data_IF_057599443419
#
_entry.id   IF_057599443419
#
_cell.length_a   1.000
_cell.length_b   1.000
_cell.length_c   1.000
_cell.angle_alpha   90.00
_cell.angle_beta   90.00
_cell.angle_gamma   90.00
#
_symmetry.space_group_name_H-M   'P 1'
#
loop_
_entity.id
_entity.type
_entity.pdbx_description
1 polymer ?
#
# COMPACT_ATOMS: atom_id res chain seq x y z
N UNK A 1 -18.13 2.59 16.40
CA UNK A 1 -18.33 4.05 15.99
C UNK A 1 -18.78 4.29 14.63
N UNK A 2 -19.29 4.90 14.37
CA UNK A 2 -20.06 5.31 12.69
C UNK A 2 -19.67 4.82 11.62
N UNK A 3 -17.92 5.87 11.53
CA UNK A 3 -17.00 5.13 10.87
C UNK A 3 -16.94 3.80 10.52
N UNK A 4 -17.32 2.69 11.35
CA UNK A 4 -17.37 1.36 11.38
C UNK A 4 -18.54 0.88 10.52
N UNK A 5 -19.77 1.74 10.85
CA UNK A 5 -20.60 1.32 10.44
C UNK A 5 -20.90 1.48 8.89
N UNK A 6 -20.38 2.94 8.73
CA UNK A 6 -20.38 3.42 7.00
C UNK A 6 -19.32 2.38 6.42
N UNK A 7 -18.70 2.00 6.75
CA UNK A 7 -17.38 0.75 5.77
C UNK A 7 -18.00 -0.51 5.92
N UNK A 8 -19.18 -0.91 6.72
CA UNK A 8 -19.49 -2.24 6.72
C UNK A 8 -20.94 -1.95 5.90
N UNK A 9 -21.69 -0.92 5.90
CA UNK A 9 -22.76 -0.39 4.70
C UNK A 9 -22.17 -0.29 3.49
N UNK A 10 -20.81 -0.15 3.23
CA UNK A 10 -20.69 0.59 1.57
C UNK A 10 -20.17 -1.13 1.48
N UNK A 11 -19.37 -2.34 1.78
CA UNK A 11 -19.16 -3.56 1.73
C UNK A 11 -20.12 -4.23 1.63
N UNK A 12 -21.57 -4.07 1.79
CA UNK A 12 -23.01 -4.60 1.71
C UNK A 12 -23.85 -3.86 0.37
N UNK A 13 -23.60 -2.56 0.35
CA UNK A 13 -23.77 -1.84 -0.80
C UNK A 13 -23.25 -2.50 -2.03
N UNK A 14 -21.67 -2.51 -1.93
CA UNK A 14 -21.07 -2.84 -2.81
C UNK A 14 -21.18 -4.57 -3.02
N UNK A 15 -21.66 -5.15 -2.32
CA UNK A 15 -22.07 -7.07 -2.45
C UNK A 15 -23.40 -7.39 -3.57
N UNK A 16 -24.20 -6.07 -2.92
CA UNK A 16 -25.91 -6.18 -4.01
C UNK A 16 -25.00 -5.73 -5.65
N UNK A 17 -24.15 -5.03 -5.49
CA UNK A 17 -23.75 -4.35 -6.81
C UNK A 17 -22.72 -6.42 -7.47
N UNK A 18 -21.73 -7.07 -6.56
CA UNK A 18 -21.79 -8.01 -7.31
C UNK A 18 -22.56 -8.82 -7.62
N UNK A 19 -23.79 -9.38 -6.89
CA UNK A 19 -24.68 -10.20 -7.03
C UNK A 19 -25.47 -9.83 -8.26
N UNK A 20 -25.52 -8.75 -8.61
CA UNK A 20 -26.14 -7.69 -10.13
C UNK A 20 -25.57 -7.68 -11.37
N UNK A 21 -24.04 -7.88 -10.63
CA UNK A 21 -23.36 -6.86 -12.26
C UNK A 21 -21.68 -8.21 -11.95
N UNK A 22 -21.87 -9.25 -12.07
CA UNK A 22 -20.80 -10.42 -11.57
C UNK A 22 -19.54 -9.89 -12.19
N UNK A 23 -19.67 -9.68 -13.47
CA UNK A 23 -18.68 -9.25 -14.77
C UNK A 23 -18.03 -8.08 -14.76
N UNK A 24 -18.88 -6.59 -13.67
CA UNK A 24 -18.22 -5.36 -13.25
C UNK A 24 -16.82 -5.55 -12.61
N UNK A 25 -16.00 -5.29 -12.69
CA UNK A 25 -15.00 -5.41 -11.93
C UNK A 25 -14.99 -4.32 -10.76
N UNK A 26 -15.66 -3.10 -11.24
CA UNK A 26 -15.75 -2.20 -9.83
C UNK A 26 -15.89 -2.60 -8.41
N UNK A 27 -16.94 -3.31 -8.43
CA UNK A 27 -17.32 -4.20 -7.52
C UNK A 27 -17.00 -4.93 -6.32
N UNK A 28 -15.73 -5.48 -7.17
CA UNK A 28 -14.94 -6.39 -6.61
C UNK A 28 -13.58 -5.30 -6.02
N UNK A 29 -12.96 -4.73 -6.72
CA UNK A 29 -12.55 -3.35 -6.76
C UNK A 29 -12.18 -2.52 -5.35
N UNK A 30 -13.70 -2.06 -5.29
CA UNK A 30 -14.21 -1.39 -4.13
C UNK A 30 -14.43 -2.25 -3.18
N UNK A 31 -15.13 -3.31 -3.01
CA UNK A 31 -15.55 -4.04 -1.98
C UNK A 31 -14.08 -4.84 -1.13
N UNK A 32 -13.38 -5.11 -1.94
CA UNK A 32 -12.35 -5.70 -1.44
C UNK A 32 -11.32 -4.69 -0.65
N UNK A 33 -11.42 -3.01 -1.17
CA UNK A 33 -10.90 -1.98 0.11
C UNK A 33 -11.69 -2.01 0.74
N UNK A 34 -13.04 -2.05 1.03
CA UNK A 34 -13.50 -1.98 2.39
C UNK A 34 -13.33 -3.36 3.25
N UNK A 35 -12.77 -4.47 2.71
CA UNK A 35 -12.48 -5.66 3.54
C UNK A 35 -11.37 -5.11 3.72
N UNK A 36 -10.48 -5.35 3.81
CA UNK A 36 -9.01 -4.51 3.96
C UNK A 36 -8.97 -3.82 4.96
N UNK A 37 -9.91 -2.85 5.09
CA UNK A 37 -10.15 -1.93 6.00
C UNK A 37 -10.49 -2.33 7.76
N UNK A 38 -11.56 -3.35 7.37
CA UNK A 38 -12.72 -4.29 7.86
C UNK A 38 -11.72 -5.40 8.41
N UNK A 39 -10.42 -5.48 8.27
CA UNK A 39 -9.59 -6.87 8.20
C UNK A 39 -10.29 -8.18 7.95
N UNK A 40 -10.43 -8.19 6.86
CA UNK A 40 -11.28 -9.75 6.04
C UNK A 40 -10.30 -9.45 5.17
N UNK A 41 -9.08 -10.50 5.40
CA UNK A 41 -7.80 -10.28 4.02
C UNK A 41 -8.34 -11.47 3.44
N UNK A 42 -8.92 -12.28 4.25
CA UNK A 42 -9.42 -13.44 2.55
C UNK A 42 -10.32 -13.07 2.11
N UNK A 43 -11.26 -12.34 2.20
CA UNK A 43 -12.79 -11.43 1.49
C UNK A 43 -11.58 -10.49 0.79
N UNK A 44 -10.90 -10.15 0.68
CA UNK A 44 -10.49 -8.61 0.23
C UNK A 44 -9.74 -9.40 -1.14
N UNK A 45 -8.64 -10.40 -0.26
CA UNK A 45 -7.98 -11.25 -1.41
C UNK A 45 -8.82 -11.63 -2.76
N UNK A 46 -9.67 -12.66 -1.99
CA UNK A 46 -10.62 -13.24 -3.20
C UNK A 46 -11.54 -11.99 -4.16
N UNK A 47 -11.42 -10.95 -3.99
CA UNK A 47 -12.33 -9.97 -4.66
C UNK A 47 -11.30 -9.11 -5.56
N UNK A 48 -10.05 -9.35 -5.41
CA UNK A 48 -8.77 -8.42 -5.76
C UNK A 48 -8.34 -9.70 -6.93
N UNK A 49 -7.97 -11.00 -6.68
CA UNK A 49 -8.13 -11.72 -7.57
C UNK A 49 -9.36 -11.95 -8.66
N UNK A 50 -10.72 -11.46 -8.43
CA UNK A 50 -11.49 -11.55 -9.39
C UNK A 50 -11.57 -10.30 -9.96
N UNK A 51 -10.94 -8.81 -9.36
CA UNK A 51 -10.80 -7.90 -9.98
C UNK A 51 -9.75 -7.73 -11.55
N UNK A 52 -8.70 -8.72 -10.73
CA UNK A 52 -7.80 -8.63 -11.21
C UNK A 52 -8.06 -9.49 -12.51
N UNK A 53 -8.76 -10.84 -12.69
CA UNK A 53 -8.91 -11.43 -13.48
C UNK A 53 -9.96 -10.73 -14.60
N UNK A 54 -10.86 -10.30 -14.37
CA UNK A 54 -12.30 -9.37 -15.03
C UNK A 54 -11.28 -8.24 -15.76
N UNK A 55 -10.16 -7.77 -15.13
CA UNK A 55 -9.49 -6.70 -15.98
C UNK A 55 -8.74 -7.25 -17.10
N UNK A 56 -8.05 -7.98 -16.82
CA UNK A 56 -7.37 -8.97 -18.16
C UNK A 56 -7.76 -8.72 -19.57
N UNK A 57 -8.35 -8.81 -19.99
CA UNK A 57 -9.32 -8.71 -21.58
C UNK A 57 -9.89 -7.15 -21.72
N UNK A 58 -9.59 -6.16 -20.57
CA UNK A 58 -10.32 -4.74 -20.92
C UNK A 58 -9.75 -3.90 -21.13
N UNK A 59 -10.08 -2.95 -21.90
CA UNK A 59 -9.55 -1.32 -21.65
C UNK A 59 -9.16 -0.88 -20.72
N UNK A 60 -8.23 -0.41 -20.02
CA UNK A 60 -8.01 0.49 -18.95
C UNK A 60 -8.71 1.80 -18.89
N UNK A 61 -9.24 1.80 -18.03
CA UNK A 61 -10.59 3.34 -17.65
C UNK A 61 -9.07 3.83 -16.25
N UNK A 62 -9.79 5.26 -16.73
CA UNK A 62 -9.38 6.39 -15.55
C UNK A 62 -10.51 6.20 -14.57
N UNK A 63 -10.06 5.55 -13.18
CA UNK A 63 -10.38 6.13 -11.58
C UNK A 63 -10.29 7.18 -11.13
N UNK A 64 -11.20 8.15 -10.38
CA UNK A 64 -10.97 8.97 -10.32
C UNK A 64 -11.05 8.87 -8.55
N UNK A 65 -10.35 9.76 -7.54
CA UNK A 65 -10.21 9.97 -6.39
C UNK A 65 -10.22 11.40 -5.72
N UNK A 66 -11.02 11.37 -4.78
CA UNK A 66 -10.16 12.84 -4.18
C UNK A 66 -8.66 12.98 -3.70
N UNK A 67 -8.36 14.29 -4.68
CA UNK A 67 -7.08 13.90 -4.90
C UNK A 67 -6.36 15.14 -3.46
N UNK A 68 -5.70 14.31 -3.10
CA UNK A 68 -4.85 15.42 -1.74
C UNK A 68 -3.66 16.51 -1.57
N UNK A 69 -4.12 16.98 -3.17
CA UNK A 69 -3.27 18.46 -3.86
C UNK A 69 -3.82 19.40 -3.20
N UNK A 70 -2.90 20.77 -3.19
CA UNK A 70 -3.55 21.78 -2.86
C UNK A 70 -4.72 22.70 -2.76
N UNK A 71 -5.84 22.22 -3.40
CA UNK A 71 -6.98 22.21 -3.94
C UNK A 71 -8.16 21.16 -3.50
N UNK A 72 -8.52 21.85 -2.41
CA UNK A 72 -9.94 20.85 -1.94
C UNK A 72 -10.92 20.29 -2.63
N UNK A 73 -11.16 20.30 -3.25
CA UNK A 73 -11.89 20.25 -5.13
C UNK A 73 -11.45 19.66 -6.50
N UNK A 74 -10.08 19.46 -6.02
CA UNK A 74 -8.83 18.63 -7.50
C UNK A 74 -9.50 16.87 -7.47
N UNK A 75 -10.22 16.36 -8.46
CA UNK A 75 -10.05 14.87 -8.47
C UNK A 75 -8.65 14.93 -9.14
N UNK A 76 -7.75 13.58 -8.49
CA UNK A 76 -6.88 13.13 -8.70
C UNK A 76 -7.41 12.05 -10.16
N UNK A 77 -6.63 11.54 -10.77
CA UNK A 77 -7.06 10.38 -12.17
C UNK A 77 -5.78 9.27 -11.63
N UNK A 78 -6.36 8.02 -11.77
CA UNK A 78 -5.21 7.42 -12.02
C UNK A 78 -6.17 5.63 -12.98
N UNK A 79 -4.69 4.93 -12.99
CA UNK A 79 -5.67 3.82 -13.66
C UNK A 79 -6.23 2.95 -12.98
N UNK A 80 -7.37 2.67 -13.70
CA UNK A 80 -8.02 1.50 -12.92
C UNK A 80 -7.48 0.27 -12.65
N UNK A 81 -7.09 -0.26 -13.83
CA UNK A 81 -6.14 -1.45 -13.78
C UNK A 81 -4.63 -1.39 -12.93
N UNK A 82 -4.11 -0.25 -12.49
CA UNK A 82 -3.18 0.04 -11.66
C UNK A 82 -4.25 -0.38 -10.40
N UNK A 83 -4.64 0.61 -10.31
CA UNK A 83 -5.51 0.53 -8.70
C UNK A 83 -5.95 -0.60 -8.36
N UNK A 84 -6.24 -1.78 -9.28
CA UNK A 84 -6.74 -3.50 -8.89
C UNK A 84 -5.80 -3.78 -8.56
N UNK A 85 -4.35 -3.74 -9.55
CA UNK A 85 -3.07 -4.31 -8.88
C UNK A 85 -2.17 -3.71 -7.83
N UNK A 86 -2.40 -2.56 -7.53
CA UNK A 86 -2.06 -1.99 -6.48
C UNK A 86 -2.72 -2.47 -5.05
N UNK A 87 -3.93 -2.38 -4.97
CA UNK A 87 -4.89 -2.66 -3.60
C UNK A 87 -4.39 -3.92 -3.36
N UNK A 88 -4.38 -4.99 -4.83
CA UNK A 88 -3.97 -6.62 -4.63
C UNK A 88 -2.61 -7.11 -4.26
N UNK A 89 -1.80 -6.42 -4.35
CA UNK A 89 -0.57 -6.81 -4.10
C UNK A 89 -0.49 -5.94 -2.35
N UNK A 90 -0.98 -4.48 -1.90
CA UNK A 90 -0.82 -4.28 -1.05
C UNK A 90 -1.64 -5.42 -0.33
N UNK A 91 -3.04 -6.25 -0.15
CA UNK A 91 -3.39 -7.02 0.15
C UNK A 91 -3.02 -8.34 0.81
N UNK A 92 -1.90 -8.77 -0.15
CA UNK A 92 -1.11 -9.64 -0.17
C UNK A 92 0.00 -9.54 1.13
N UNK A 93 0.50 -8.24 0.84
CA UNK A 93 1.50 -7.91 1.60
C UNK A 93 1.21 -8.00 2.94
N UNK A 94 0.15 -7.41 3.23
CA UNK A 94 -0.45 -7.36 4.46
C UNK A 94 -0.75 -8.69 5.23
N UNK A 95 -1.55 -9.86 4.37
CA UNK A 95 -1.70 -10.75 4.63
C UNK A 95 -0.22 -11.77 5.16
N UNK A 96 1.18 -10.76 4.68
CA UNK A 96 2.44 -11.49 4.94
C UNK A 96 2.40 -12.61 3.51
N UNK A 97 2.15 -12.66 2.48
CA UNK A 97 2.11 -13.52 1.23
C UNK A 97 3.03 -12.98 0.54
N UNK A 98 4.66 -12.72 0.79
CA UNK A 98 5.49 -12.19 -0.11
C UNK A 98 5.67 -12.25 -1.27
N UNK A 99 5.69 -13.36 -1.74
CA UNK A 99 6.15 -13.93 -3.23
C UNK A 99 4.70 -13.20 -4.16
N UNK A 100 3.65 -13.33 -3.63
CA UNK A 100 2.30 -13.27 -4.36
C UNK A 100 2.03 -11.32 -4.21
N UNK A 101 2.18 -10.74 -3.32
CA UNK A 101 2.51 -9.51 -3.24
C UNK A 101 3.55 -8.81 -4.08
N UNK A 102 4.54 -10.02 -5.12
CA UNK A 102 5.63 -9.37 -5.81
C UNK A 102 4.77 -9.55 -6.79
N UNK A 103 4.30 -10.77 -7.32
CA UNK A 103 3.68 -10.88 -8.54
C UNK A 103 2.48 -9.81 -8.74
N UNK A 104 1.59 -9.50 -7.94
CA UNK A 104 0.43 -8.42 -8.18
C UNK A 104 1.31 -6.97 -7.97
N UNK A 105 2.14 -6.64 -7.49
CA UNK A 105 3.11 -5.55 -8.10
C UNK A 105 4.08 -5.22 -9.22
N UNK A 106 4.08 -6.62 -9.41
CA UNK A 106 5.23 -6.46 -11.09
C UNK A 106 3.52 -6.22 -12.53
N UNK A 107 2.74 -7.02 -11.73
CA UNK A 107 1.56 -6.40 -12.96
C UNK A 107 0.99 -4.55 -12.95
N UNK A 108 1.07 -4.62 -11.41
CA UNK A 108 0.76 -3.44 -11.51
C UNK A 108 1.60 -1.97 -11.92
N UNK A 109 2.92 -2.71 -12.14
CA UNK A 109 4.43 -1.88 -12.98
C UNK A 109 3.97 -1.76 -13.93
N UNK A 110 3.13 -2.57 -14.85
CA UNK A 110 3.23 -3.05 -16.48
C UNK A 110 1.49 -1.82 -16.34
N UNK A 111 0.78 -1.81 -15.41
CA UNK A 111 -0.27 -0.52 -15.65
C UNK A 111 -0.16 0.86 -15.12
N UNK A 112 1.16 0.73 -15.01
CA UNK A 112 1.30 2.37 -14.21
C UNK A 112 2.32 3.23 -15.47
N UNK A 113 0.98 3.87 -15.77
CA UNK A 113 0.95 5.07 -16.91
C UNK A 113 1.75 5.88 -16.51
N UNK A 114 1.92 6.53 -15.66
CA UNK A 114 2.31 7.83 -15.22
C UNK A 114 3.75 7.55 -13.81
N UNK A 115 3.96 8.78 -14.01
CA UNK A 115 5.76 8.97 -13.03
C UNK A 115 4.92 8.48 -11.57
N UNK A 116 4.17 9.18 -10.78
CA UNK A 116 3.46 9.43 -9.30
C UNK A 116 3.22 7.31 -9.36
N UNK A 117 2.44 7.25 -9.33
CA UNK A 117 1.89 5.76 -9.73
C UNK A 117 3.24 4.37 -9.90
N UNK A 118 4.09 5.13 -10.88
CA UNK A 118 5.56 4.27 -11.27
C UNK A 118 6.49 4.34 -9.37
N UNK A 119 6.43 5.41 -9.10
CA UNK A 119 7.00 5.74 -7.79
C UNK A 119 6.24 4.97 -6.41
N UNK A 120 5.15 5.37 -6.63
CA UNK A 120 4.17 3.80 -5.69
C UNK A 120 4.84 2.40 -5.50
N UNK A 121 4.64 2.36 -6.76
CA UNK A 121 4.54 0.71 -7.38
C UNK A 121 6.16 0.27 -6.69
N UNK A 122 6.71 1.05 -6.99
CA UNK A 122 8.44 1.01 -7.07
C UNK A 122 8.37 1.00 -5.39
N UNK A 123 8.17 1.51 -4.60
CA UNK A 123 7.59 1.61 -3.19
C UNK A 123 7.53 0.43 -2.46
N UNK A 124 6.17 0.14 -2.71
CA UNK A 124 5.97 -1.21 -2.17
C UNK A 124 5.93 -2.35 -2.80
N UNK A 125 6.45 -2.42 -4.42
CA UNK A 125 7.32 -3.91 -4.73
C UNK A 125 8.75 -3.91 -3.83
N UNK A 126 9.23 -2.80 -3.91
CA UNK A 126 11.03 -3.11 -2.77
C UNK A 126 10.43 -3.55 -1.46
N UNK A 127 9.42 -3.45 -0.53
CA UNK A 127 9.21 -4.22 0.40
C UNK A 127 8.99 -5.39 0.23
N UNK A 128 8.34 -6.32 -0.22
CA UNK A 128 8.34 -7.77 -0.21
C UNK A 128 9.59 -8.07 -0.65
N UNK A 129 10.07 -7.62 -2.16
CA UNK A 129 11.14 -7.81 -2.55
C UNK A 129 12.19 -8.32 -1.28
N UNK A 130 12.31 -7.48 -0.67
CA UNK A 130 13.44 -7.43 0.48
C UNK A 130 13.20 -8.45 1.79
N UNK A 131 12.07 -8.39 1.69
CA UNK A 131 11.87 -9.59 2.65
C UNK A 131 11.76 -11.38 1.99
N UNK A 132 11.47 -11.62 1.15
CA UNK A 132 12.25 -12.36 0.17
C UNK A 132 13.87 -12.63 -0.13
N UNK A 133 14.97 -11.63 0.43
CA UNK A 133 16.60 -11.57 0.03
C UNK A 133 16.30 -11.15 -1.05
N UNK A 134 15.74 -10.86 -1.85
CA UNK A 134 15.46 -10.09 -3.50
C UNK A 134 16.42 -9.02 -3.63
N UNK A 135 16.92 -8.48 -2.63
CA UNK A 135 17.82 -7.40 -2.72
C UNK A 135 18.60 -7.19 -3.85
N UNK A 136 19.09 -7.67 -5.09
CA UNK A 136 18.90 -6.96 -6.40
C UNK A 136 18.20 -7.01 -7.28
N UNK A 137 16.94 -7.28 -7.22
CA UNK A 137 16.03 -7.33 -7.63
C UNK A 137 15.30 -5.64 -7.19
N UNK A 138 15.22 -6.02 -6.04
CA UNK A 138 14.80 -4.51 -5.20
C UNK A 138 15.75 -3.31 -5.55
N UNK A 139 17.04 -3.01 -5.84
CA UNK A 139 18.27 -2.26 -6.02
C UNK A 139 17.85 -1.82 -7.51
N UNK A 140 17.33 -2.53 -8.26
CA UNK A 140 16.93 -2.52 -9.85
C UNK A 140 15.76 -1.23 -9.91
N UNK A 141 15.01 -1.49 -8.95
CA UNK A 141 13.25 -0.38 -9.08
C UNK A 141 14.18 1.43 -8.68
N UNK A 142 15.15 1.24 -7.63
CA UNK A 142 16.05 2.25 -7.46
C UNK A 142 17.04 3.22 -8.34
N UNK A 143 17.08 2.08 -9.32
CA UNK A 143 17.61 3.20 -10.79
C UNK A 143 17.03 4.11 -11.60
N UNK A 144 15.83 4.07 -11.61
CA UNK A 144 15.07 4.66 -12.28
C UNK A 144 14.50 6.23 -11.17
N UNK A 145 14.98 5.95 -10.11
CA UNK A 145 14.72 6.85 -9.20
C UNK A 145 15.58 8.03 -8.77
N UNK A 146 15.15 9.34 -9.59
CA UNK A 146 16.26 10.42 -9.61
C UNK A 146 15.75 10.98 -8.48
N UNK A 147 17.15 11.95 -7.61
CA UNK A 147 17.18 12.63 -6.61
C UNK A 147 16.40 14.11 -6.32
N UNK A 148 15.88 14.51 -8.07
CA UNK A 148 15.05 15.56 -7.90
C UNK A 148 13.77 15.28 -8.84
N UNK A 149 13.24 14.49 -8.68
CA UNK A 149 11.70 14.05 -8.99
C UNK A 149 11.13 15.49 -7.97
N UNK A 150 9.66 16.13 -9.43
CA UNK A 150 8.94 17.19 -8.74
C UNK A 150 7.58 15.76 -8.80
N UNK A 151 7.21 15.61 -7.38
CA UNK A 151 6.30 15.34 -7.05
C UNK A 151 5.09 15.54 -6.17
N UNK A 152 3.80 14.89 -6.28
CA UNK A 152 2.69 15.81 -5.71
C UNK A 152 1.93 15.28 -4.54
N UNK A 153 1.94 13.94 -4.70
CA UNK A 153 0.99 13.00 -3.97
C UNK A 153 2.06 11.79 -2.58
N UNK A 154 3.25 11.62 -3.90
CA UNK A 154 3.80 10.56 -3.91
C UNK A 154 5.52 10.12 -2.89
N UNK A 155 4.94 11.93 -2.26
CA UNK A 155 6.18 12.29 -2.02
C UNK A 155 6.85 11.21 -0.14
N UNK A 156 5.92 10.94 0.43
CA UNK A 156 6.14 9.97 1.46
C UNK A 156 7.08 8.87 0.91
N UNK A 157 6.70 8.02 0.09
CA UNK A 157 7.11 6.81 -1.17
C UNK A 157 8.41 6.85 -1.93
N UNK A 158 8.75 8.11 -2.44
CA UNK A 158 9.60 8.60 -2.71
C UNK A 158 11.13 9.21 -1.96
N UNK A 159 10.31 9.54 -1.02
CA UNK A 159 11.69 9.61 0.62
C UNK A 159 12.36 8.62 1.20
N UNK A 160 11.52 7.07 0.69
CA UNK A 160 11.68 6.19 1.01
C UNK A 160 12.85 5.17 0.64
N UNK A 161 12.21 5.40 -0.83
CA UNK A 161 13.21 5.19 -1.88
C UNK A 161 14.45 5.88 -1.56
N UNK A 162 14.34 7.36 -2.04
CA UNK A 162 15.95 7.70 -1.31
C UNK A 162 16.85 7.55 0.01
N UNK A 163 16.08 6.32 0.48
CA UNK A 163 16.87 6.40 1.84
C UNK A 163 17.16 4.81 1.88
N UNK A 164 16.56 3.74 1.01
CA UNK A 164 16.83 2.80 0.48
C UNK A 164 17.67 2.86 -0.18
N UNK A 165 18.07 3.92 -1.43
CA UNK A 165 19.25 4.06 -2.36
C UNK A 165 20.58 5.03 -1.50
N UNK A 166 20.49 5.30 0.08
CA UNK A 166 21.53 5.12 0.50
C UNK A 166 21.60 6.36 1.10
N UNK A 167 20.64 7.92 0.35
CA UNK A 167 20.62 9.24 0.72
C UNK A 167 20.30 9.65 1.97
N UNK A 168 19.84 8.70 2.64
CA UNK A 168 19.01 8.74 4.35
C UNK A 168 19.30 7.70 4.58
N UNK A 169 19.63 7.69 6.18
CA UNK A 169 19.36 6.58 6.99
C UNK A 169 17.97 6.51 7.60
N UNK A 170 17.47 5.41 7.94
CA UNK A 170 16.45 4.74 8.79
C UNK A 170 16.06 6.05 10.15
N UNK A 171 17.10 6.26 10.89
CA UNK A 171 16.77 7.05 11.99
C UNK A 171 16.95 8.28 11.51
N UNK A 172 17.45 8.56 10.68
CA UNK A 172 17.06 10.51 10.11
C UNK A 172 15.53 10.49 9.45
N UNK A 173 15.40 9.45 8.70
CA UNK A 173 14.22 9.28 8.19
C UNK A 173 12.87 9.60 9.16
N UNK A 174 12.87 8.75 9.76
CA UNK A 174 12.23 8.57 11.39
C UNK A 174 12.42 10.14 11.95
N UNK A 175 13.26 10.16 12.67
CA UNK A 175 13.24 11.84 12.79
C UNK A 175 12.47 12.79 12.30
N UNK A 176 12.76 13.14 10.92
CA UNK A 176 12.23 14.14 10.01
C UNK A 176 10.70 13.48 9.78
N UNK A 177 10.41 12.39 9.33
CA UNK A 177 9.07 12.51 9.62
C UNK A 177 8.08 12.22 11.04
N UNK A 178 8.56 12.68 12.27
CA UNK A 178 8.08 12.84 13.29
C UNK A 178 7.68 14.29 13.48
N UNK A 179 8.94 15.11 13.10
CA UNK A 179 8.79 16.42 13.17
C UNK A 179 7.62 17.24 11.77
N UNK A 180 7.10 16.32 11.16
CA UNK A 180 6.15 16.73 9.67
C UNK A 180 5.04 16.32 10.35
N UNK A 181 4.57 15.93 11.20
CA UNK A 181 3.64 15.15 12.14
C UNK A 181 2.52 13.22 11.45
N UNK A 182 1.89 13.13 12.36
CA UNK A 182 1.51 11.68 11.97
C UNK A 182 1.35 10.87 11.06
N UNK A 183 0.57 11.56 10.16
CA UNK A 183 -0.21 11.18 8.84
C UNK A 183 1.51 11.10 7.74
N UNK A 184 2.41 11.69 7.40
CA UNK A 184 3.73 12.06 7.50
C UNK A 184 4.35 10.58 8.08
N UNK A 185 4.37 10.71 9.40
CA UNK A 185 5.26 9.55 9.89
C UNK A 185 5.04 8.38 9.69
N UNK A 186 3.79 7.57 9.62
CA UNK A 186 2.89 6.18 9.29
C UNK A 186 3.55 5.55 7.85
N UNK A 187 3.65 5.89 7.18
CA UNK A 187 4.29 5.55 5.65
C UNK A 187 5.80 5.41 5.85
N UNK A 188 6.41 6.31 6.16
CA UNK A 188 7.93 6.57 6.38
C UNK A 188 8.28 5.28 7.15
N UNK A 189 7.57 5.47 8.56
CA UNK A 189 7.55 4.40 9.59
C UNK A 189 7.84 2.93 9.15
N UNK A 190 6.82 2.27 8.17
CA UNK A 190 6.43 1.13 8.26
C UNK A 190 7.45 0.82 6.89
N UNK A 191 7.84 1.52 6.10
CA UNK A 191 9.32 0.98 5.54
C UNK A 191 10.37 1.07 6.59
N UNK A 192 10.79 1.32 7.05
CA UNK A 192 11.75 1.50 7.94
C UNK A 192 11.77 0.45 9.05
N UNK A 193 10.41 -0.41 9.36
CA UNK A 193 10.29 -1.04 10.37
C UNK A 193 10.57 -2.46 9.05
N UNK A 194 10.01 -2.29 8.10
CA UNK A 194 10.18 -3.58 6.55
C UNK A 194 11.40 -3.66 6.25
N UNK A 195 12.35 -2.82 6.61
CA UNK A 195 13.63 -2.74 6.47
C UNK A 195 14.48 -3.15 7.10
N UNK A 196 14.26 -2.92 8.73
CA UNK A 196 14.31 -3.45 10.12
C UNK A 196 14.38 -4.98 9.97
N UNK A 197 13.01 -5.57 9.80
CA UNK A 197 12.75 -7.05 9.92
C UNK A 197 13.70 -7.60 8.68
N UNK A 198 13.52 -6.81 7.79
CA UNK A 198 14.62 -7.71 6.45
C UNK A 198 16.12 -7.84 6.91
N UNK A 199 16.41 -7.19 7.43
CA UNK A 199 17.37 -7.31 7.85
C UNK A 199 18.19 -8.11 9.53
N UNK A 200 16.82 -8.90 10.20
CA UNK A 200 16.94 -9.12 11.00
C UNK A 200 16.61 -8.76 12.73
N UNK A 201 16.65 -6.92 12.42
CA UNK A 201 16.81 -6.46 13.24
C UNK A 201 15.48 -6.17 13.97
N UNK A 202 14.74 -7.23 14.85
CA UNK A 202 13.46 -7.27 14.92
C UNK A 202 12.91 -6.60 15.80
N UNK A 203 13.82 -6.22 16.76
CA UNK A 203 13.01 -5.40 18.37
C UNK A 203 13.14 -4.11 18.03
N UNK A 204 13.97 -3.41 16.73
CA UNK A 204 13.63 -2.31 15.87
C UNK A 204 12.28 -2.34 15.52
N UNK A 205 11.98 -3.37 14.56
CA UNK A 205 11.18 -3.17 13.66
C UNK A 205 9.72 -3.22 14.60
N UNK A 206 9.63 -3.97 16.18
CA UNK A 206 8.37 -4.20 17.22
C UNK A 206 8.38 -2.68 17.33
N UNK A 207 9.41 -1.98 17.72
CA UNK A 207 9.27 -0.38 18.28
C UNK A 207 8.58 0.60 17.53
N UNK A 208 9.31 0.15 16.03
CA UNK A 208 8.63 1.05 14.99
C UNK A 208 7.21 0.66 14.77
N UNK A 209 6.68 -0.38 14.97
CA UNK A 209 5.40 -0.67 14.45
C UNK A 209 4.45 -0.58 15.96
N UNK A 210 5.28 -0.25 16.98
CA UNK A 210 4.52 0.15 18.39
C UNK A 210 3.73 1.55 18.30
N UNK A 211 4.70 2.24 17.47
CA UNK A 211 4.64 3.58 17.20
C UNK A 211 3.84 3.55 16.74
N UNK A 212 4.03 3.24 15.44
CA UNK A 212 2.59 3.70 13.98
C UNK A 212 1.54 3.19 14.84
N UNK A 213 1.27 1.94 15.91
CA UNK A 213 -0.22 1.88 16.52
C UNK A 213 -0.60 2.63 17.76
N UNK A 214 0.53 3.79 18.33
CA UNK A 214 0.15 4.54 18.97
C UNK A 214 -0.23 5.83 18.12
N UNK A 215 0.68 6.04 17.29
CA UNK A 215 0.09 7.83 16.80
C UNK A 215 -0.96 7.30 15.66
N UNK A 216 -1.18 6.26 14.90
CA UNK A 216 -1.95 6.09 13.62
C UNK A 216 -3.05 5.86 13.91
N UNK A 217 -4.43 6.20 12.70
CA UNK A 217 -5.83 5.97 12.39
C UNK A 217 -5.74 4.56 12.03
N UNK A 218 -6.71 3.71 13.21
CA UNK A 218 -7.04 2.28 12.51
C UNK A 218 -7.43 2.07 11.38
N UNK A 219 -7.90 3.35 10.68
CA UNK A 219 -8.51 2.90 9.20
C UNK A 219 -7.66 2.99 8.21
N UNK A 220 -6.27 3.41 8.66
CA UNK A 220 -4.95 3.63 7.64
C UNK A 220 -4.26 2.65 7.07
N UNK A 221 -4.43 2.54 6.16
CA UNK A 221 -3.36 0.71 5.52
C UNK A 221 -2.52 0.45 5.97
N UNK A 222 -1.33 1.41 6.59
CA UNK A 222 0.08 1.24 6.84
C UNK A 222 0.07 0.47 8.57
N UNK A 223 -1.01 1.25 8.72
CA UNK A 223 -1.32 0.69 10.46
C UNK A 223 -2.12 -0.83 10.56
N UNK A 224 -2.53 -1.11 9.56
CA UNK A 224 -2.80 -2.63 9.24
C UNK A 224 -1.79 -3.34 9.24
N UNK A 225 -0.70 -3.15 8.47
CA UNK A 225 0.59 -3.72 8.42
C UNK A 225 1.62 -3.81 9.74
N UNK A 226 1.37 -2.76 10.45
CA UNK A 226 2.19 -2.91 11.43
C UNK A 226 1.34 -3.88 12.49
N UNK A 227 0.47 -3.64 12.63
CA UNK A 227 -0.88 -4.60 13.47
C UNK A 227 -0.60 -6.11 12.89
N UNK A 228 -0.80 -6.59 11.77
CA UNK A 228 -0.34 -7.43 10.98
C UNK A 228 0.86 -8.19 11.41
N UNK A 229 1.98 -7.48 11.19
CA UNK A 229 3.58 -7.85 11.77
C UNK A 229 3.43 -8.21 13.10
N UNK A 230 3.09 -7.22 13.84
CA UNK A 230 2.60 -7.77 15.37
C UNK A 230 2.14 -9.17 15.82
N UNK A 231 0.70 -9.41 15.57
CA UNK A 231 0.42 -10.50 15.46
C UNK A 231 1.35 -11.96 14.69
N UNK A 232 1.51 -11.41 13.89
CA UNK A 232 3.04 -12.65 13.02
C UNK A 232 3.96 -13.07 13.98
N UNK A 233 4.61 -12.18 14.81
CA UNK A 233 5.40 -11.73 15.72
C UNK A 233 4.99 -12.64 17.26
N UNK A 234 3.67 -13.21 17.36
CA UNK A 234 3.16 -13.05 18.63
C UNK A 234 3.14 -12.26 19.67
N UNK A 235 2.64 -10.95 19.29
CA UNK A 235 2.78 -9.92 20.15
C UNK A 235 1.05 -9.58 20.08
N UNK A 236 0.42 -8.83 20.73
CA UNK A 236 -0.35 -7.91 21.14
C UNK A 236 -0.16 -7.07 20.53
N UNK A 237 -0.97 -6.42 19.56
CA UNK A 237 -1.16 -5.10 18.68
C UNK A 237 -1.79 -3.97 20.05
#
# INVERSE_FOLDING_TARGET
TGILGNFMEAAALYSKGVDRWPDDPRFYRFRGHRFVILRRLELAMRDFERAAELIRDRPDEPELYASGGKSENKMGVSSFNWNVYYHQGFTYYAAGLSEQAVEAYLDCMKAADNLESRVATSHWLYMPLIRLGRWGEAEKLLESIQTDMELIEVGDYYETLLMYKGHSTPEKLLEKARGEGTVRFMTRAQAVGNLYMARGETDKAVEVYREILRKGNWTGGVYLCAEAELMRLGYSP
#
